data_IF_313237037974
#
_entry.id   IF_313237037974
#
_cell.length_a   1.000
_cell.length_b   1.000
_cell.length_c   1.000
_cell.angle_alpha   90.00
_cell.angle_beta   90.00
_cell.angle_gamma   90.00
#
_symmetry.space_group_name_H-M   'P 1'
#
loop_
_entity.id
_entity.type
_entity.pdbx_description
1 polymer ?
#
# COMPACT_ATOMS: atom_id res chain seq x y z
N UNK A 1 29.35 17.47 -11.16
CA UNK A 1 29.39 15.94 -11.36
C UNK A 1 28.33 15.21 -10.34
N UNK A 2 26.70 15.65 -10.33
CA UNK A 2 26.32 14.38 -8.60
C UNK A 2 26.55 13.35 -8.59
N UNK A 3 26.90 13.15 -7.31
CA UNK A 3 27.84 12.27 -6.60
C UNK A 3 26.52 11.27 -6.38
N UNK A 4 25.38 11.21 -7.01
CA UNK A 4 24.51 10.67 -6.58
C UNK A 4 23.81 9.98 -8.01
N UNK A 5 23.87 8.35 -7.84
CA UNK A 5 23.46 7.40 -9.13
C UNK A 5 21.95 7.94 -9.15
N UNK A 6 21.14 7.41 -10.60
CA UNK A 6 19.85 7.89 -10.83
C UNK A 6 19.27 7.69 -9.72
N UNK A 7 18.13 7.99 -9.37
CA UNK A 7 17.18 8.05 -8.46
C UNK A 7 16.21 7.15 -8.95
N UNK A 8 16.16 5.96 -8.39
CA UNK A 8 15.36 4.69 -9.14
C UNK A 8 13.88 5.22 -8.15
N UNK A 9 13.32 5.12 -9.18
CA UNK A 9 11.50 5.12 -8.83
C UNK A 9 11.01 3.84 -8.64
N UNK A 10 10.41 3.22 -7.38
CA UNK A 10 9.64 1.95 -7.22
C UNK A 10 8.56 2.09 -8.45
N UNK A 11 7.82 1.17 -9.00
CA UNK A 11 6.99 0.81 -10.03
C UNK A 11 5.48 0.87 -9.06
N UNK A 12 4.31 1.12 -8.92
CA UNK A 12 2.76 0.92 -8.26
C UNK A 12 2.50 -0.68 -9.03
N UNK A 13 3.56 -1.53 -10.21
CA UNK A 13 3.34 -2.52 -10.67
C UNK A 13 3.97 -3.41 -10.32
N UNK A 14 4.32 -5.09 -10.30
CA UNK A 14 5.09 -5.93 -10.23
C UNK A 14 5.26 -6.46 -11.76
N UNK A 15 6.41 -7.26 -11.92
CA UNK A 15 6.03 -7.98 -13.09
C UNK A 15 5.23 -9.08 -12.93
N UNK A 16 6.07 -9.98 -14.02
CA UNK A 16 4.49 -11.33 -14.35
C UNK A 16 5.50 -12.55 -13.52
N UNK A 17 6.12 -12.08 -12.94
CA UNK A 17 6.82 -13.11 -11.68
C UNK A 17 6.39 -12.21 -9.96
N UNK A 18 6.17 -11.32 -9.98
CA UNK A 18 5.57 -10.82 -8.95
C UNK A 18 7.03 -9.94 -8.44
N UNK A 19 8.20 -9.69 -9.10
CA UNK A 19 8.84 -8.65 -8.22
C UNK A 19 8.72 -7.12 -8.86
N UNK A 20 9.11 -6.34 -7.46
CA UNK A 20 9.09 -4.99 -7.74
C UNK A 20 10.19 -4.85 -9.24
N UNK A 21 9.41 -3.19 -9.72
CA UNK A 21 10.13 -3.10 -10.95
C UNK A 21 10.17 -1.62 -10.76
N UNK A 22 11.71 -1.30 -10.87
CA UNK A 22 11.90 0.46 -10.28
C UNK A 22 11.89 1.00 -11.89
N UNK A 23 11.97 2.18 -12.46
CA UNK A 23 12.47 3.64 -13.50
C UNK A 23 13.34 4.36 -13.21
N UNK A 24 13.78 5.20 -13.87
CA UNK A 24 14.23 6.36 -13.48
C UNK A 24 13.66 7.10 -13.36
N UNK A 25 14.20 8.15 -12.45
CA UNK A 25 12.62 9.43 -12.25
C UNK A 25 12.86 9.95 -13.61
N UNK A 26 11.74 10.84 -14.12
CA UNK A 26 11.11 11.60 -15.08
C UNK A 26 11.07 10.43 -16.42
N UNK A 27 10.46 11.19 -17.08
CA UNK A 27 10.09 10.79 -18.28
C UNK A 27 8.80 10.00 -18.87
N UNK A 28 7.85 9.62 -19.81
CA UNK A 28 6.80 8.85 -19.91
C UNK A 28 6.21 7.63 -19.27
N UNK A 29 7.41 6.66 -18.32
CA UNK A 29 7.16 5.96 -17.46
C UNK A 29 7.06 6.58 -16.23
N UNK A 30 8.04 7.04 -15.40
CA UNK A 30 7.43 7.59 -14.30
C UNK A 30 6.06 8.49 -13.64
N UNK A 31 5.46 9.13 -15.12
CA UNK A 31 4.60 9.81 -14.93
C UNK A 31 3.13 8.47 -15.27
N UNK A 32 3.03 7.73 -15.99
CA UNK A 32 2.55 6.77 -16.06
C UNK A 32 2.28 5.90 -14.33
N UNK A 33 3.42 5.95 -13.90
CA UNK A 33 3.37 5.81 -12.82
C UNK A 33 2.49 6.53 -11.56
N UNK A 34 2.62 7.47 -11.68
CA UNK A 34 1.93 8.68 -11.26
C UNK A 34 0.32 8.59 -11.64
N UNK A 35 0.42 8.24 -12.71
CA UNK A 35 -1.35 8.29 -13.16
C UNK A 35 -2.18 6.31 -12.10
N UNK A 36 -1.15 5.36 -12.51
CA UNK A 36 -1.59 4.24 -11.88
C UNK A 36 -1.57 4.62 -10.65
N UNK A 37 -0.73 5.11 -9.92
CA UNK A 37 -0.51 5.27 -8.33
C UNK A 37 -2.11 5.85 -7.84
N UNK A 38 -2.16 7.07 -8.54
CA UNK A 38 -3.53 7.78 -8.78
C UNK A 38 -4.88 6.79 -8.73
N UNK A 39 -5.18 6.11 -9.73
CA UNK A 39 -5.91 4.83 -10.31
C UNK A 39 -6.10 4.04 -8.88
N UNK A 40 -5.17 3.58 -8.59
CA UNK A 40 -4.92 2.61 -7.52
C UNK A 40 -5.67 3.01 -6.17
N UNK A 41 -5.17 4.04 -5.79
CA UNK A 41 -5.73 5.30 -4.50
C UNK A 41 -6.95 5.68 -4.93
N UNK A 42 -7.68 5.66 -6.27
CA UNK A 42 -9.03 5.85 -6.41
C UNK A 42 -10.31 4.36 -6.02
N UNK A 43 -9.21 3.47 -6.82
CA UNK A 43 -9.67 2.18 -6.30
C UNK A 43 -9.95 1.66 -5.22
N UNK A 44 -9.03 1.99 -4.43
CA UNK A 44 -8.87 1.54 -2.95
C UNK A 44 -9.92 2.48 -2.30
N UNK A 45 -10.40 3.54 -2.48
CA UNK A 45 -11.45 4.77 -2.11
C UNK A 45 -12.59 4.19 -2.05
N UNK A 46 -13.09 3.56 -3.47
CA UNK A 46 -14.59 2.59 -4.13
C UNK A 46 -14.38 1.37 -3.18
N UNK A 47 -13.73 0.37 -3.01
CA UNK A 47 -13.40 -0.54 -2.07
C UNK A 47 -13.92 -0.58 -0.54
N UNK A 48 -13.43 0.88 -0.48
CA UNK A 48 -13.49 1.20 1.24
C UNK A 48 -14.98 1.72 1.33
N UNK A 49 -15.58 2.11 0.56
CA UNK A 49 -16.88 2.77 0.41
C UNK A 49 -17.93 1.79 0.37
N UNK A 50 -17.96 0.82 -0.45
CA UNK A 50 -18.50 -0.89 -0.96
C UNK A 50 -18.39 -1.87 0.24
N UNK A 51 -17.26 -1.72 1.46
CA UNK A 51 -17.09 -2.17 2.67
C UNK A 51 -17.83 -1.89 3.74
N UNK A 52 -17.78 -0.29 3.29
CA UNK A 52 -18.61 0.51 4.58
C UNK A 52 -19.85 0.01 4.54
N UNK A 53 -20.84 0.52 3.23
CA UNK A 53 -22.09 -0.03 2.55
C UNK A 53 -22.14 -1.46 3.20
N UNK A 54 -21.58 -2.43 2.72
CA UNK A 54 -21.75 -3.94 2.83
C UNK A 54 -21.85 -3.99 4.46
N UNK A 55 -20.83 -3.48 5.23
CA UNK A 55 -20.97 -3.40 6.76
C UNK A 55 -22.56 -2.62 7.52
N UNK A 56 -23.21 -1.66 7.04
CA UNK A 56 -24.46 -1.42 7.45
C UNK A 56 -25.15 -2.71 6.98
N UNK A 57 -25.42 -3.43 6.56
CA UNK A 57 -26.36 -4.05 6.33
C UNK A 57 -26.07 -5.71 6.78
N UNK A 58 -26.88 -6.84 6.72
CA UNK A 58 -26.81 -8.25 7.07
C UNK A 58 -25.70 -9.21 6.21
N UNK A 59 -24.78 -8.66 5.43
CA UNK A 59 -23.86 -9.55 4.52
C UNK A 59 -23.78 -10.96 5.26
N UNK A 60 -23.59 -11.97 3.57
CA UNK A 60 -23.83 -12.94 4.22
C UNK A 60 -22.16 -13.35 3.62
N UNK A 61 -21.82 -14.68 4.50
CA UNK A 61 -20.42 -15.22 4.43
C UNK A 61 -19.91 -14.70 3.01
N UNK A 62 -20.28 -15.21 1.63
CA UNK A 62 -19.83 -15.10 0.72
C UNK A 62 -19.25 -12.98 0.40
N UNK A 63 -20.14 -12.83 0.28
CA UNK A 63 -19.85 -11.35 0.41
C UNK A 63 -18.82 -10.83 1.15
N UNK A 64 -18.72 -11.35 2.46
CA UNK A 64 -17.60 -11.12 3.77
C UNK A 64 -16.27 -11.46 2.67
N UNK A 65 -16.70 -13.05 2.35
CA UNK A 65 -15.16 -13.44 1.92
C UNK A 65 -14.81 -11.97 0.53
N UNK A 66 -15.56 -11.82 -0.23
CA UNK A 66 -15.84 -11.03 -1.41
C UNK A 66 -14.76 -10.23 -0.88
N UNK A 67 -15.53 -9.39 -0.14
CA UNK A 67 -15.10 -7.74 0.82
C UNK A 67 -13.53 -7.94 1.04
N UNK A 68 -13.32 -9.03 1.89
CA UNK A 68 -12.09 -9.01 2.02
C UNK A 68 -11.20 -8.90 1.35
N UNK A 69 -11.63 -10.29 0.27
CA UNK A 69 -10.28 -9.99 -0.57
C UNK A 69 -9.92 -8.88 -0.77
N UNK A 70 -10.79 -8.34 -1.88
CA UNK A 70 -10.84 -6.97 -2.76
C UNK A 70 -10.17 -5.44 -1.36
N UNK A 71 -10.42 -5.85 -0.27
CA UNK A 71 -9.49 -4.81 1.08
C UNK A 71 -8.12 -5.52 0.94
N UNK A 72 -8.15 -6.75 1.12
CA UNK A 72 -6.96 -6.67 0.93
C UNK A 72 -6.04 -6.73 -0.14
N UNK A 73 -6.14 -6.70 -1.14
CA UNK A 73 -5.78 -5.91 -2.24
C UNK A 73 -5.79 -4.43 -2.41
N UNK A 74 -6.40 -3.55 -2.72
CA UNK A 74 -6.33 -2.35 -2.21
C UNK A 74 -5.34 -2.00 -1.46
N UNK A 75 -5.47 -2.56 -0.21
CA UNK A 75 -4.42 -2.38 0.91
C UNK A 75 -2.91 -2.65 0.40
N UNK A 76 -2.54 -4.03 -0.30
CA UNK A 76 -1.47 -4.40 -0.92
C UNK A 76 -0.82 -3.16 -1.94
N UNK A 77 -2.01 -2.37 -2.61
CA UNK A 77 -1.63 -1.44 -3.69
C UNK A 77 -1.51 -0.33 -2.55
N UNK A 78 -1.98 0.55 -1.99
CA UNK A 78 -1.59 1.63 -1.37
C UNK A 78 -0.92 1.47 -0.31
N UNK A 79 -0.15 0.33 0.04
CA UNK A 79 0.75 0.29 0.64
C UNK A 79 2.43 0.31 -0.12
N UNK A 80 2.03 -0.65 -1.45
CA UNK A 80 3.12 0.11 -2.38
C UNK A 80 3.39 1.70 -3.37
N UNK A 81 2.17 2.35 -2.93
CA UNK A 81 2.25 3.49 -3.29
C UNK A 81 2.77 4.20 -2.53
N UNK A 82 2.42 4.15 -1.17
CA UNK A 82 2.87 4.69 0.33
C UNK A 82 4.87 4.45 0.41
N UNK A 83 5.12 3.05 0.01
CA UNK A 83 6.34 2.94 -0.41
C UNK A 83 7.00 3.68 -1.55
N UNK A 84 6.34 3.53 -2.30
CA UNK A 84 7.12 4.83 -3.44
C UNK A 84 7.07 5.99 -4.00
N UNK A 85 6.41 6.42 -3.06
CA UNK A 85 6.22 7.86 -2.43
C UNK A 85 6.76 8.53 -1.81
N UNK A 86 7.33 7.05 -0.39
CA UNK A 86 8.14 7.54 0.55
C UNK A 86 9.50 7.77 0.41
N UNK A 87 10.04 6.86 -0.69
CA UNK A 87 11.31 6.51 -1.53
C UNK A 87 11.95 7.95 -2.05
N UNK A 88 10.96 8.54 -2.91
CA UNK A 88 11.18 10.06 -3.43
C UNK A 88 11.46 10.86 -2.23
N UNK A 89 10.69 11.24 -1.52
CA UNK A 89 11.04 12.16 -0.37
C UNK A 89 11.99 11.87 0.03
N UNK A 90 12.66 10.82 0.55
CA UNK A 90 13.92 10.75 1.59
C UNK A 90 14.95 10.62 0.55
N UNK A 91 14.93 10.93 -1.02
CA UNK A 91 16.03 11.41 -1.70
C UNK A 91 16.20 13.13 -2.09
N UNK A 92 15.15 13.42 -1.70
CA UNK A 92 14.60 15.29 -1.43
C UNK A 92 15.62 15.69 -0.35
N UNK A 93 15.22 15.09 0.77
CA UNK A 93 15.54 15.70 1.77
C UNK A 93 16.86 15.09 2.28
N UNK A 94 17.97 15.37 1.94
CA UNK A 94 19.45 15.02 1.80
C UNK A 94 19.79 15.15 3.32
N UNK A 95 19.91 13.78 3.92
CA UNK A 95 20.11 13.96 5.05
C UNK A 95 19.59 14.92 6.36
N UNK A 96 18.79 14.26 6.62
CA UNK A 96 17.63 14.46 7.94
C UNK A 96 17.16 13.50 8.42
N UNK A 97 17.74 13.27 9.80
CA UNK A 97 17.37 12.10 10.53
C UNK A 97 16.00 11.80 11.43
N UNK A 98 15.23 11.45 9.94
CA UNK A 98 13.71 11.48 10.15
C UNK A 98 13.45 10.03 10.10
N UNK A 99 14.14 9.18 9.66
CA UNK A 99 13.74 8.04 8.73
C UNK A 99 13.64 6.55 10.34
N UNK A 100 14.03 7.52 11.61
CA UNK A 100 14.00 6.03 12.54
C UNK A 100 13.07 6.62 14.28
N UNK A 101 11.64 7.01 13.42
CA UNK A 101 10.34 6.49 14.62
C UNK A 101 9.60 5.36 14.35
N UNK A 102 9.83 4.07 14.91
CA UNK A 102 9.13 3.11 14.62
C UNK A 102 7.72 3.23 15.05
N UNK A 103 6.98 3.14 14.39
CA UNK A 103 5.53 2.57 13.98
C UNK A 103 5.10 1.45 14.74
N UNK A 104 6.17 0.51 14.80
CA UNK A 104 5.82 -1.32 14.93
C UNK A 104 6.06 -1.55 16.35
N UNK A 105 5.66 -1.22 17.58
CA UNK A 105 5.70 -1.04 18.55
C UNK A 105 3.89 -1.69 19.08
N UNK A 106 3.45 -0.36 18.69
CA UNK A 106 1.75 0.21 18.92
C UNK A 106 1.18 -0.65 17.17
N UNK A 107 2.20 -0.93 16.66
CA UNK A 107 1.47 -0.94 15.20
C UNK A 107 1.16 -3.08 15.15
N UNK A 108 2.29 -3.39 15.60
CA UNK A 108 2.57 -5.07 16.20
C UNK A 108 1.55 -5.51 17.27
N UNK A 109 1.91 -4.63 18.01
CA UNK A 109 0.66 -4.92 19.35
C UNK A 109 -0.73 -4.96 19.38
N UNK A 110 -1.14 -4.46 18.23
CA UNK A 110 -2.53 -3.91 17.69
C UNK A 110 -2.69 -5.23 16.76
N UNK A 111 -1.55 -5.30 16.03
CA UNK A 111 -1.75 -6.88 15.04
C UNK A 111 -1.88 -8.12 15.69
N UNK A 112 -1.20 -8.34 16.92
CA UNK A 112 -1.32 -9.49 17.71
C UNK A 112 -2.72 -9.47 17.86
N UNK A 113 -3.59 -8.75 19.10
CA UNK A 113 -4.68 -8.58 19.78
C UNK A 113 -6.00 -8.75 18.53
N UNK A 114 -5.57 -8.50 17.30
CA UNK A 114 -6.57 -8.54 16.25
C UNK A 114 -6.73 -10.43 15.87
N UNK A 115 -5.15 -10.71 15.83
CA UNK A 115 -4.81 -11.99 15.71
C UNK A 115 -5.24 -13.19 16.79
N UNK A 116 -5.17 -12.43 17.81
CA UNK A 116 -6.22 -13.42 19.19
C UNK A 116 -7.67 -13.72 18.86
N UNK A 117 -8.01 -12.06 18.79
CA UNK A 117 -9.32 -12.21 18.97
C UNK A 117 -10.20 -13.09 17.34
N UNK A 118 -9.62 -12.61 16.56
CA UNK A 118 -10.28 -13.62 15.13
C UNK A 118 -9.96 -15.10 15.69
N UNK A 119 -8.81 -16.07 15.64
CA UNK A 119 -8.58 -17.59 16.85
C UNK A 119 -9.69 -17.72 17.30
N UNK A 120 -9.98 -16.82 18.67
CA UNK A 120 -10.95 -17.09 19.79
C UNK A 120 -12.49 -17.45 19.33
N UNK A 121 -12.91 -16.50 18.11
CA UNK A 121 -13.93 -16.88 17.39
C UNK A 121 -14.20 -17.51 16.39
N UNK A 122 -13.10 -18.60 15.71
CA UNK A 122 -13.59 -20.16 15.54
C UNK A 122 -14.03 -21.05 16.42
N UNK A 123 -15.53 -21.60 15.65
CA UNK A 123 -16.08 -22.55 16.37
C UNK A 123 -15.23 -23.92 16.60
#
# INVERSE_FOLDING_TARGET
MNPQGPELRLLPWVNDHGRPCYVREGGWLSEYADLLESQQLDTGEDVLRMSEALLNDKPSKTELRFVTQRLSEALRDALRVAKSRGTRLDTIGGHGDVAKRPLTEWYRAWCRKASRALKARRP
#
